data_IF_775953012689
#
_entry.id   IF_775953012689
#
_cell.length_a   1.000
_cell.length_b   1.000
_cell.length_c   1.000
_cell.angle_alpha   90.00
_cell.angle_beta   90.00
_cell.angle_gamma   90.00
#
_symmetry.space_group_name_H-M   'P 1'
#
loop_
_entity.id
_entity.type
_entity.pdbx_description
1 polymer ?
#
# COMPACT_ATOMS: atom_id res chain seq x y z
N UNK A 1 28.08 0.78 13.66
CA UNK A 1 27.17 1.39 12.99
C UNK A 1 26.62 3.01 14.06
N UNK A 2 27.27 4.50 13.88
CA UNK A 2 26.69 5.80 14.42
C UNK A 2 25.33 5.65 14.08
N UNK A 3 24.77 6.64 15.20
CA UNK A 3 23.47 6.82 15.55
C UNK A 3 22.68 7.70 14.38
N UNK A 4 24.16 8.36 12.95
CA UNK A 4 23.17 9.18 12.12
C UNK A 4 23.20 8.18 10.79
N UNK A 5 23.98 6.93 10.57
CA UNK A 5 23.80 5.87 9.82
C UNK A 5 22.35 5.51 9.82
N UNK A 6 22.13 4.68 11.25
CA UNK A 6 21.06 4.11 11.82
C UNK A 6 19.95 4.65 11.27
N UNK A 7 20.01 6.62 11.82
CA UNK A 7 18.84 7.02 11.25
C UNK A 7 18.34 7.49 9.71
N UNK A 8 19.41 7.16 8.87
CA UNK A 8 19.23 7.34 7.24
C UNK A 8 19.05 6.07 6.57
N UNK A 9 19.57 4.67 7.56
CA UNK A 9 18.86 3.64 7.15
C UNK A 9 17.55 3.48 7.64
N UNK A 10 16.73 3.61 8.63
CA UNK A 10 15.48 4.23 9.38
C UNK A 10 14.70 4.73 8.18
N UNK A 11 15.05 6.28 7.83
CA UNK A 11 14.62 6.86 6.53
C UNK A 11 13.93 6.25 5.63
N UNK A 12 15.34 5.63 4.61
CA UNK A 12 15.61 4.73 3.36
C UNK A 12 14.36 3.79 3.57
N UNK A 13 14.38 2.87 4.81
CA UNK A 13 13.59 1.64 4.92
C UNK A 13 12.26 2.51 4.81
N UNK A 14 11.79 3.21 5.57
CA UNK A 14 10.70 3.74 5.66
C UNK A 14 9.92 4.46 4.07
N UNK A 15 10.89 5.12 3.39
CA UNK A 15 10.65 5.78 2.38
C UNK A 15 10.21 4.25 0.98
N UNK A 16 11.13 3.28 1.52
CA UNK A 16 10.61 1.89 0.85
C UNK A 16 9.23 1.36 0.90
N UNK A 17 9.08 1.30 2.28
CA UNK A 17 8.02 0.73 2.79
C UNK A 17 6.81 1.31 2.29
N UNK A 18 6.91 2.73 2.22
CA UNK A 18 5.68 3.51 1.86
C UNK A 18 4.96 3.24 0.79
N UNK A 19 6.19 3.29 -0.20
CA UNK A 19 6.22 2.76 -1.56
C UNK A 19 5.63 1.48 -1.81
N UNK A 20 6.15 0.70 -1.51
CA UNK A 20 5.12 -0.90 -1.36
C UNK A 20 3.79 -0.44 -1.03
N UNK A 21 3.88 -0.03 0.02
CA UNK A 21 2.33 0.06 0.25
C UNK A 21 1.50 1.36 -0.63
N UNK A 22 1.96 2.00 -1.00
CA UNK A 22 1.20 2.47 -2.76
C UNK A 22 0.96 1.76 -3.25
N UNK A 23 2.16 1.03 -4.26
CA UNK A 23 2.01 -0.20 -5.27
C UNK A 23 1.10 -1.11 -4.91
N UNK A 24 1.01 -1.76 -3.93
CA UNK A 24 -0.24 -2.72 -3.40
C UNK A 24 -1.29 -2.13 -3.06
N UNK A 25 -1.55 -0.62 -2.76
CA UNK A 25 -3.27 -0.40 -2.68
C UNK A 25 -3.54 0.17 -4.25
N UNK A 26 -2.79 0.57 -4.67
CA UNK A 26 -3.14 0.97 -6.23
C UNK A 26 -3.36 -0.30 -7.35
N UNK A 27 -2.45 -1.28 -7.18
CA UNK A 27 -2.73 -2.20 -7.37
C UNK A 27 -3.98 -3.07 -7.61
N UNK A 28 -4.66 -3.06 -5.83
CA UNK A 28 -5.69 -3.86 -5.51
C UNK A 28 -6.32 -3.17 -6.66
N UNK A 29 -7.02 -1.54 -5.71
CA UNK A 29 -7.91 -0.48 -6.50
C UNK A 29 -7.74 -0.87 -8.11
N UNK A 30 -7.13 -1.05 -8.70
CA UNK A 30 -7.30 -0.89 -10.18
C UNK A 30 -7.69 -2.62 -10.52
N UNK A 31 -7.31 -3.58 -9.70
CA UNK A 31 -7.86 -4.95 -9.96
C UNK A 31 -9.29 -5.07 -9.66
N UNK A 32 -9.38 -4.18 -8.46
CA UNK A 32 -11.36 -4.04 -7.82
C UNK A 32 -11.99 -3.50 -9.06
N UNK A 33 -11.74 -2.63 -9.77
CA UNK A 33 -12.65 -2.08 -10.92
C UNK A 33 -12.15 -2.46 -12.42
N UNK A 34 -12.63 -2.82 -13.31
CA UNK A 34 -14.12 -3.18 -13.10
C UNK A 34 -14.38 -4.55 -11.51
N UNK A 35 -15.39 -4.94 -11.70
CA UNK A 35 -15.42 -5.53 -9.80
C UNK A 35 -14.63 -7.12 -10.05
N UNK A 36 -14.12 -7.56 -9.52
CA UNK A 36 -13.26 -8.90 -9.30
C UNK A 36 -14.74 -10.23 -9.68
N UNK A 37 -14.28 -10.50 -10.94
CA UNK A 37 -14.91 -11.71 -11.30
C UNK A 37 -15.13 -13.06 -10.76
N UNK A 38 -13.79 -13.74 -10.49
CA UNK A 38 -13.37 -14.83 -9.38
C UNK A 38 -13.23 -14.51 -8.17
N UNK A 39 -13.08 -15.67 -7.65
CA UNK A 39 -12.46 -15.78 -6.25
C UNK A 39 -11.08 -15.53 -5.91
N UNK A 40 -10.32 -16.35 -7.21
CA UNK A 40 -9.25 -16.05 -6.83
C UNK A 40 -8.12 -14.29 -7.19
N UNK A 41 -9.51 -13.58 -8.21
CA UNK A 41 -8.78 -12.34 -8.22
C UNK A 41 -9.62 -11.40 -6.88
N UNK A 42 -10.50 -12.01 -6.36
CA UNK A 42 -10.72 -11.73 -5.08
C UNK A 42 -9.87 -11.52 -3.76
N UNK A 43 -9.33 -13.22 -3.89
CA UNK A 43 -8.57 -13.00 -2.64
C UNK A 43 -6.82 -12.31 -3.57
N UNK A 44 -6.77 -12.44 -4.77
CA UNK A 44 -5.19 -11.43 -4.71
C UNK A 44 -5.72 -9.61 -4.07
N UNK A 45 -7.02 -9.39 -4.64
CA UNK A 45 -7.09 -7.63 -3.85
C UNK A 45 -6.81 -7.86 -2.63
N UNK A 46 -7.76 -8.86 -2.06
CA UNK A 46 -7.30 -8.86 -0.61
C UNK A 46 -5.81 -8.98 0.19
N UNK A 47 -5.17 -10.11 -0.37
CA UNK A 47 -3.98 -10.01 0.14
C UNK A 47 -2.93 -9.11 -0.19
N UNK A 48 -3.07 -8.36 -1.43
CA UNK A 48 -2.38 -6.67 -1.74
C UNK A 48 -3.15 -5.91 -0.70
N UNK A 49 -3.93 -5.77 -0.59
CA UNK A 49 -4.69 -4.77 0.89
C UNK A 49 -4.15 -5.46 2.35
N UNK A 50 -4.19 -6.68 1.98
CA UNK A 50 -3.59 -6.68 3.78
C UNK A 50 -1.95 -6.72 3.97
N UNK A 51 -1.33 -6.95 2.76
CA UNK A 51 0.37 -6.51 2.24
C UNK A 51 0.33 -5.00 2.60
N UNK A 52 -0.32 -3.95 1.87
CA UNK A 52 -0.43 -2.50 1.83
C UNK A 52 -0.59 -2.46 3.36
N UNK A 53 -1.41 -3.06 3.89
CA UNK A 53 -1.35 -2.48 5.52
C UNK A 53 -0.51 -3.06 6.17
N UNK A 54 0.32 -4.13 5.97
CA UNK A 54 1.39 -4.63 6.86
C UNK A 54 2.66 -3.35 7.04
N UNK A 55 2.84 -3.11 5.13
CA UNK A 55 3.55 -1.99 4.75
C UNK A 55 3.46 -0.78 5.96
N UNK A 56 2.39 -0.34 5.89
CA UNK A 56 1.71 0.93 6.18
C UNK A 56 1.89 0.93 8.45
N UNK A 57 1.51 -0.18 8.35
CA UNK A 57 1.96 -0.79 10.12
C UNK A 57 3.21 -0.26 10.19
N UNK A 58 4.32 -0.99 9.32
CA UNK A 58 5.80 -1.17 9.55
C UNK A 58 6.16 0.27 9.27
N UNK A 59 5.64 1.52 8.42
CA UNK A 59 5.95 2.75 8.58
C UNK A 59 5.76 3.50 9.68
N UNK A 60 4.62 3.11 10.37
CA UNK A 60 4.37 3.95 11.41
C UNK A 60 5.63 3.78 12.34
N UNK A 61 5.66 2.65 12.81
CA UNK A 61 6.70 2.22 13.65
C UNK A 61 8.63 2.59 13.43
N UNK A 62 8.51 2.80 12.07
CA UNK A 62 9.39 3.27 11.59
C UNK A 62 9.83 4.62 11.98
N UNK A 63 8.92 5.29 11.84
CA UNK A 63 8.93 6.99 12.17
C UNK A 63 8.56 7.06 13.30
N UNK A 64 8.07 5.81 14.42
CA UNK A 64 8.01 6.36 15.82
C UNK A 64 9.57 6.10 16.24
N UNK A 65 10.34 5.35 15.85
CA UNK A 65 11.51 5.10 16.26
C UNK A 65 12.10 6.24 15.71
N UNK A 66 12.21 7.23 14.96
CA UNK A 66 12.98 8.00 14.09
C UNK A 66 12.77 9.34 15.04
N UNK A 67 11.29 9.42 15.30
CA UNK A 67 10.70 11.06 15.65
C UNK A 67 11.21 10.35 17.62
N UNK A 68 11.02 9.09 17.92
CA UNK A 68 11.32 9.10 19.32
C UNK A 68 10.21 9.83 19.85
N UNK A 69 8.84 9.91 19.50
CA UNK A 69 7.70 10.42 20.42
C UNK A 69 6.16 9.83 20.21
N UNK A 70 5.69 9.82 21.48
CA UNK A 70 3.84 9.03 21.37
C UNK A 70 3.36 9.76 20.29
N UNK A 71 3.37 10.73 19.39
CA UNK A 71 2.63 11.29 18.33
C UNK A 71 2.50 10.30 17.09
N UNK A 72 3.09 9.85 16.81
CA UNK A 72 3.17 8.84 15.75
C UNK A 72 2.46 8.35 15.95
N UNK A 73 2.48 7.30 17.00
CA UNK A 73 1.19 6.32 17.48
C UNK A 73 -0.18 6.41 17.68
N UNK A 74 -0.29 8.07 18.00
CA UNK A 74 -1.87 9.05 18.40
C UNK A 74 -1.91 9.22 17.04
N UNK A 75 -1.44 9.60 15.97
CA UNK A 75 -1.64 9.93 14.85
C UNK A 75 -2.13 8.79 13.97
N UNK A 76 -1.22 7.49 13.88
CA UNK A 76 -1.79 6.11 13.18
C UNK A 76 -3.15 5.74 14.15
N UNK A 77 -3.66 5.98 15.03
CA UNK A 77 -4.36 5.34 15.75
C UNK A 77 -5.74 6.46 14.91
N UNK A 78 -5.53 7.59 15.50
CA UNK A 78 -6.70 8.74 14.66
C UNK A 78 -7.23 8.52 13.34
N UNK A 79 -6.05 7.89 12.60
CA UNK A 79 -6.00 7.62 10.84
C UNK A 79 -6.63 6.34 11.11
N UNK A 80 -6.64 5.09 11.87
CA UNK A 80 -7.26 4.18 11.56
C UNK A 80 -8.64 4.32 12.01
N UNK A 81 -8.87 4.63 12.76
CA UNK A 81 -10.61 5.11 13.88
C UNK A 81 -11.81 6.02 13.76
N UNK A 82 -10.62 7.05 13.67
CA UNK A 82 -11.65 8.35 13.44
C UNK A 82 -11.93 8.93 12.28
N UNK A 83 -13.40 9.82 12.56
CA UNK A 83 -14.06 10.60 10.98
C UNK A 83 -13.42 11.52 10.58
N UNK A 84 -13.93 11.25 9.49
CA UNK A 84 -13.38 12.31 8.42
C UNK A 84 -12.47 13.55 8.74
N UNK A 85 -12.90 14.44 9.76
CA UNK A 85 -12.70 15.34 10.10
C UNK A 85 -11.27 15.44 11.36
N UNK A 86 -11.14 14.62 12.10
CA UNK A 86 -10.35 14.62 12.68
C UNK A 86 -8.99 13.74 12.06
N UNK A 87 -9.64 12.91 11.23
CA UNK A 87 -8.38 12.36 10.20
C UNK A 87 -7.76 13.71 9.55
N UNK A 88 -8.18 14.65 8.96
CA UNK A 88 -7.59 15.36 8.39
C UNK A 88 -6.83 16.26 9.36
N UNK A 89 -6.86 16.74 10.44
CA UNK A 89 -6.19 17.02 11.64
C UNK A 89 -4.61 16.29 11.41
N UNK A 90 -4.99 14.91 11.88
CA UNK A 90 -3.93 14.16 12.01
C UNK A 90 -2.74 13.43 10.55
N UNK A 91 -3.56 13.93 9.30
CA UNK A 91 -2.42 13.99 8.13
C UNK A 91 -1.68 15.31 8.08
N UNK A 92 -2.46 16.66 8.84
CA UNK A 92 -1.45 17.72 8.68
C UNK A 92 -0.23 17.46 9.83
N UNK A 93 -0.46 16.92 11.04
CA UNK A 93 0.24 16.34 11.96
C UNK A 93 0.93 15.43 11.32
N UNK A 94 0.91 14.21 10.51
CA UNK A 94 1.82 14.22 9.75
C UNK A 94 2.54 14.16 8.96
N UNK A 95 2.08 15.21 8.30
CA UNK A 95 3.29 15.99 6.98
C UNK A 95 3.93 16.71 7.57
N UNK A 96 4.19 16.78 8.75
CA UNK A 96 5.11 17.91 9.42
C UNK A 96 6.24 17.08 10.73
N UNK A 97 6.07 15.49 10.43
CA UNK A 97 7.02 14.77 10.55
C UNK A 97 8.72 14.78 10.04
N UNK A 98 9.67 14.99 10.87
CA UNK A 98 10.88 14.54 9.85
C UNK A 98 11.07 13.75 9.27
N UNK A 99 10.53 12.66 8.70
CA UNK A 99 10.71 11.72 7.08
C UNK A 99 10.31 12.64 6.06
N UNK A 100 10.01 13.78 5.60
CA UNK A 100 9.82 14.50 5.08
C UNK A 100 8.57 13.52 3.62
N UNK A 101 9.63 12.80 2.97
CA UNK A 101 9.18 12.10 1.46
C UNK A 101 8.50 11.10 1.77
N UNK A 102 8.82 10.00 3.35
CA UNK A 102 7.93 9.17 3.38
C UNK A 102 6.68 9.57 4.25
N UNK A 103 6.29 10.70 4.64
CA UNK A 103 5.23 11.15 5.38
C UNK A 103 4.54 11.55 3.98
N UNK A 104 5.29 12.40 3.28
CA UNK A 104 4.38 12.97 2.06
C UNK A 104 3.65 11.82 1.04
N UNK A 105 4.44 10.62 1.26
CA UNK A 105 3.71 9.55 0.29
C UNK A 105 2.63 8.48 1.26
N UNK A 106 2.96 8.78 2.43
CA UNK A 106 1.77 8.39 3.35
C UNK A 106 0.70 9.04 3.48
N UNK A 107 0.78 10.65 3.92
CA UNK A 107 -0.17 11.42 3.58
C UNK A 107 -1.32 10.90 2.28
N UNK A 108 -0.11 11.03 1.22
CA UNK A 108 -1.45 11.39 -0.15
C UNK A 108 -2.25 9.58 -0.14
N UNK A 109 -1.36 8.51 0.46
CA UNK A 109 -2.18 7.91 0.65
C UNK A 109 -3.18 7.33 1.13
N UNK A 110 -3.03 8.07 2.08
CA UNK A 110 -4.35 8.37 3.57
C UNK A 110 -5.15 8.91 3.66
N UNK A 111 -5.73 9.84 2.52
CA UNK A 111 -6.44 10.95 2.08
C UNK A 111 -7.33 10.25 1.56
N UNK A 112 -8.64 10.99 1.61
CA UNK A 112 -9.69 10.42 1.18
C UNK A 112 -9.76 10.77 -0.37
N UNK A 113 -10.90 10.13 -1.39
CA UNK A 113 -10.92 10.11 -2.84
C UNK A 113 -10.13 9.23 -3.75
N UNK A 114 -10.08 9.32 -4.94
CA UNK A 114 -9.81 8.79 -5.84
C UNK A 114 -8.36 8.45 -5.87
N UNK A 115 -7.82 6.67 -5.46
CA UNK A 115 -6.34 6.42 -5.41
C UNK A 115 -5.38 6.57 -6.46
N UNK A 116 -6.38 6.34 -7.88
CA UNK A 116 -5.74 6.43 -9.33
C UNK A 116 -5.48 7.60 -9.64
N UNK A 117 -6.07 8.75 -9.16
CA UNK A 117 -6.25 10.21 -9.79
C UNK A 117 -4.74 10.35 -8.68
N UNK A 118 -4.91 10.52 -7.66
CA UNK A 118 -3.84 10.84 -6.48
C UNK A 118 -2.27 10.12 -7.31
N UNK A 119 -2.39 9.26 -7.65
CA UNK A 119 -1.10 8.36 -8.11
C UNK A 119 -0.65 8.75 -9.33
N UNK A 120 -1.37 9.59 -10.32
CA UNK A 120 -1.32 10.45 -11.32
C UNK A 120 -0.33 11.83 -11.19
N UNK A 121 -0.95 12.19 -9.59
CA UNK A 121 -0.46 13.38 -9.42
C UNK A 121 1.03 13.06 -8.69
N UNK A 122 1.44 11.74 -8.35
CA UNK A 122 3.01 11.72 -7.73
C UNK A 122 3.81 10.88 -8.74
N UNK A 123 3.62 11.16 -9.87
CA UNK A 123 4.50 10.77 -11.32
C UNK A 123 5.87 10.76 -10.65
N UNK A 124 6.32 9.58 -10.98
CA UNK A 124 7.80 9.57 -10.70
C UNK A 124 8.46 9.74 -9.67
N UNK A 125 7.75 9.93 -7.77
CA UNK A 125 7.29 9.31 -6.85
C UNK A 125 7.14 8.02 -6.53
N UNK A 126 5.91 7.70 -6.91
CA UNK A 126 5.53 5.70 -6.98
C UNK A 126 5.55 5.57 -7.68
N UNK A 127 6.39 4.34 -8.09
CA UNK A 127 6.91 3.23 -9.13
C UNK A 127 4.68 3.24 -9.50
N UNK A 128 4.96 3.25 -11.12
CA UNK A 128 3.53 2.52 -11.79
C UNK A 128 3.25 1.50 -11.52
N UNK A 129 1.72 1.36 -11.72
CA UNK A 129 1.03 -0.28 -11.47
C UNK A 129 1.73 -1.37 -12.11
N UNK A 130 1.69 -2.54 -11.93
CA UNK A 130 2.48 -3.42 -13.16
C UNK A 130 1.15 -4.18 -13.41
N UNK A 131 1.60 -4.52 -14.70
CA UNK A 131 0.52 -5.42 -15.27
C UNK A 131 0.00 -6.77 -14.73
N UNK A 132 -0.86 -6.80 -14.91
CA UNK A 132 -1.71 -7.80 -14.38
C UNK A 132 -0.68 -9.55 -14.08
N UNK A 133 -0.30 -9.58 -15.37
CA UNK A 133 0.28 -10.89 -15.68
C UNK A 133 1.72 -10.73 -14.96
N UNK A 134 2.64 -9.24 -14.73
CA UNK A 134 4.00 -9.42 -14.31
C UNK A 134 3.90 -8.89 -13.14
N UNK A 135 2.94 -8.82 -12.27
CA UNK A 135 1.93 -8.72 -11.12
C UNK A 135 2.16 -10.02 -10.32
N UNK A 136 1.69 -10.82 -10.98
CA UNK A 136 1.39 -12.35 -10.91
C UNK A 136 2.65 -12.94 -11.01
N UNK A 137 3.61 -12.48 -11.73
CA UNK A 137 4.75 -13.48 -11.67
C UNK A 137 5.50 -13.06 -10.53
N UNK A 138 5.89 -11.58 -10.13
CA UNK A 138 6.64 -10.92 -8.99
C UNK A 138 5.92 -11.56 -8.04
N UNK A 139 4.93 -11.72 -7.50
CA UNK A 139 4.34 -11.62 -6.49
C UNK A 139 4.54 -13.56 -5.76
N UNK A 140 5.02 -14.56 -7.03
CA UNK A 140 5.00 -16.03 -6.61
C UNK A 140 6.79 -16.06 -6.59
N UNK A 141 7.11 -15.05 -6.73
CA UNK A 141 8.71 -14.71 -6.07
C UNK A 141 8.86 -14.00 -4.79
N UNK A 142 8.13 -13.66 -4.14
CA UNK A 142 7.95 -12.37 -3.22
C UNK A 142 7.94 -13.67 -2.28
N UNK A 143 8.90 -12.77 -1.20
CA UNK A 143 8.93 -13.95 0.30
C UNK A 143 7.93 -13.37 1.37
N UNK A 144 6.45 -13.08 0.78
CA UNK A 144 5.09 -13.16 1.72
C UNK A 144 3.94 -13.95 1.12
N UNK A 145 4.20 -15.44 2.04
CA UNK A 145 3.45 -16.17 1.71
C UNK A 145 2.07 -16.58 0.92
N UNK A 146 1.34 -14.84 1.57
CA UNK A 146 0.15 -15.09 1.15
C UNK A 146 -0.24 -14.64 -0.16
N UNK A 147 0.97 -13.55 -0.42
CA UNK A 147 1.16 -12.96 -1.35
C UNK A 147 1.55 -14.03 -2.94
N UNK A 148 2.51 -15.18 -2.79
CA UNK A 148 2.75 -16.18 -3.04
C UNK A 148 1.50 -16.72 -3.24
N UNK A 149 0.75 -17.72 -2.46
CA UNK A 149 -0.79 -18.05 -2.47
C UNK A 149 -1.44 -17.59 -3.78
N UNK A 150 -1.35 -15.83 -3.33
CA UNK A 150 -2.68 -15.23 -3.91
C UNK A 150 -2.24 -15.64 -5.62
N UNK A 151 -1.15 -14.86 -6.05
CA UNK A 151 -0.52 -15.22 -7.28
C UNK A 151 -1.13 -16.60 -7.66
N UNK A 152 -0.06 -17.45 -7.03
CA UNK A 152 -0.42 -18.76 -7.54
C UNK A 152 -2.17 -19.14 -7.98
N UNK A 153 -2.62 -18.94 -7.00
CA UNK A 153 -4.55 -19.07 -7.01
C UNK A 153 -4.67 -18.12 -8.66
N UNK A 154 -4.42 -17.10 -8.63
CA UNK A 154 -4.54 -16.57 -9.98
C UNK A 154 -4.31 -16.95 -11.38
N UNK A 155 -2.91 -17.64 -11.79
CA UNK A 155 -2.74 -18.66 -12.35
C UNK A 155 -3.75 -19.35 -12.30
N UNK A 156 -4.27 -20.12 -11.56
CA UNK A 156 -4.88 -21.85 -11.93
C UNK A 156 -6.18 -21.58 -12.32
N UNK A 157 -7.02 -20.09 -12.52
CA UNK A 157 -8.23 -20.04 -12.56
C UNK A 157 -8.07 -19.29 -13.34
N UNK A 158 -7.22 -18.85 -15.10
CA UNK A 158 -7.44 -17.77 -16.17
C UNK A 158 -8.79 -17.73 -16.09
N UNK A 159 -9.46 -16.61 -16.14
CA UNK A 159 -10.74 -15.74 -16.54
C UNK A 159 -11.75 -17.24 -17.12
N UNK A 160 -12.41 -17.75 -16.44
CA UNK A 160 -13.44 -18.54 -17.33
C UNK A 160 -13.97 -17.46 -19.00
N UNK A 161 -13.79 -18.08 -20.31
CA UNK A 161 -14.54 -17.32 -20.87
C UNK A 161 -15.53 -17.85 -20.87
N UNK A 162 -16.26 -16.27 -20.81
CA UNK A 162 -17.99 -16.28 -21.46
C UNK A 162 -18.35 -17.42 -21.81
N UNK A 163 -19.01 -18.47 -21.00
CA UNK A 163 -20.32 -19.43 -21.86
C UNK A 163 -20.92 -18.48 -22.37
N UNK A 164 -21.10 -18.56 -23.57
CA UNK A 164 -21.86 -17.76 -24.87
C UNK A 164 -23.05 -18.49 -24.61
N UNK A 165 -23.83 -18.24 -24.49
CA UNK A 165 -25.47 -18.53 -23.94
C UNK A 165 -25.77 -18.51 -25.64
N UNK A 166 -25.57 -19.00 -26.48
CA UNK A 166 -26.37 -19.53 -27.53
C UNK A 166 -27.18 -20.07 -27.05
N UNK A 167 -28.58 -19.37 -27.23
CA UNK A 167 -30.06 -20.47 -27.65
C UNK A 167 -31.10 -19.78 -27.03
#
# INVERSE_FOLDING_TARGET
INEEDSKELFASECISRAQRAWCHRLEAAILSNPKPKTMSERFLVMALEDSAERELTTCFRLLEGLEQTKVVRSVENVLRFAHARIRSDALEVLSNLGVREATALLVHLLEEGDLVERAQALTGKVPPPREQETLVDELDASEDRWLVLAARRARQEPGREEISSEE
#
